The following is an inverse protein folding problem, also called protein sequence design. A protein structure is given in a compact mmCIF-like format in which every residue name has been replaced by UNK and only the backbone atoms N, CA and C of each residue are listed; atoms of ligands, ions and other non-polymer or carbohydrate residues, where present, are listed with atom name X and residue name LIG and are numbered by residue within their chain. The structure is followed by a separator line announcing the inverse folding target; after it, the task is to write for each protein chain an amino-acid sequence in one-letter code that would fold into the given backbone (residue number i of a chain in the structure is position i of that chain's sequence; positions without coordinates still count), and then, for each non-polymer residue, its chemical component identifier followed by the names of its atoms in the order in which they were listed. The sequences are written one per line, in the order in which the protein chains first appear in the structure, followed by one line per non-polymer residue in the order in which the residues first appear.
data_IF_704657172687
#
_entry.id   IF_704657172687
#
_cell.length_a   1.000
_cell.length_b   1.000
_cell.length_c   1.000
_cell.angle_alpha   90.00
_cell.angle_beta   90.00
_cell.angle_gamma   90.00
#
_symmetry.space_group_name_H-M   'P 1'
#
loop_
_entity.id
_entity.type
_entity.pdbx_description
1 polymer ?
#
# COMPACT_ATOMS: atom_id res chain seq x y z
N UNK A 1 21.44 -19.07 -10.84
CA UNK A 1 20.21 -17.90 -10.23
C UNK A 1 18.87 -18.78 -9.28
N UNK A 2 18.75 -17.87 -8.35
CA UNK A 2 17.49 -17.90 -7.39
C UNK A 2 16.12 -17.50 -8.66
N UNK A 3 15.47 -19.00 -8.05
CA UNK A 3 14.37 -18.93 -8.48
C UNK A 3 13.47 -17.98 -8.55
N UNK A 4 12.69 -17.09 -9.18
CA UNK A 4 12.19 -15.98 -9.58
C UNK A 4 10.84 -16.30 -8.16
N UNK A 5 10.77 -14.98 -7.40
CA UNK A 5 9.79 -15.11 -6.39
C UNK A 5 8.37 -15.06 -6.90
N UNK A 6 7.60 -14.78 -7.99
CA UNK A 6 6.72 -15.09 -8.71
C UNK A 6 5.83 -16.58 -8.79
N UNK A 7 6.96 -17.03 -8.75
CA UNK A 7 6.55 -19.36 -8.86
C UNK A 7 6.09 -19.43 -7.70
N UNK A 8 5.91 -18.24 -6.41
CA UNK A 8 5.93 -19.24 -5.72
C UNK A 8 4.24 -18.55 -4.64
N UNK A 9 3.85 -17.56 -5.58
CA UNK A 9 2.70 -16.88 -4.66
C UNK A 9 1.22 -17.87 -4.74
N UNK A 10 0.79 -17.49 -3.68
CA UNK A 10 -0.18 -18.16 -2.89
C UNK A 10 -1.13 -17.55 -2.11
N UNK A 11 -2.35 -17.33 -2.36
CA UNK A 11 -3.68 -17.13 -1.30
C UNK A 11 -4.37 -18.26 -0.70
N UNK A 12 -3.63 -18.30 0.37
CA UNK A 12 -4.55 -19.78 1.02
C UNK A 12 -5.43 -18.33 2.18
N UNK A 13 -4.77 -17.60 2.75
CA UNK A 13 -5.04 -16.81 3.87
C UNK A 13 -5.23 -14.82 3.20
N UNK A 14 -4.18 -14.69 2.59
CA UNK A 14 -3.63 -13.63 1.89
C UNK A 14 -4.50 -13.15 0.43
N UNK A 15 -4.19 -12.07 0.38
CA UNK A 15 -5.06 -11.39 -1.08
C UNK A 15 -4.35 -11.98 -2.11
N UNK A 16 -3.47 -11.62 -2.56
CA UNK A 16 -2.62 -11.55 -3.54
C UNK A 16 -1.68 -12.08 -3.80
N UNK A 17 -1.49 -13.42 -3.20
CA UNK A 17 0.04 -14.42 -2.88
C UNK A 17 1.06 -14.37 -1.63
N UNK A 18 0.62 -13.07 -1.14
CA UNK A 18 1.54 -12.93 -0.02
C UNK A 18 2.36 -14.38 0.54
N UNK A 19 0.95 -14.92 1.14
CA UNK A 19 1.62 -15.99 2.02
C UNK A 19 2.66 -17.00 1.57
N UNK A 20 2.77 -17.62 -0.07
CA UNK A 20 3.65 -17.91 -0.42
C UNK A 20 5.13 -17.23 -0.64
N UNK A 21 5.02 -15.57 -1.03
CA UNK A 21 5.87 -15.13 -0.79
C UNK A 21 6.77 -15.04 0.21
N UNK A 22 5.85 -14.91 1.43
CA UNK A 22 6.41 -14.62 2.70
C UNK A 22 7.20 -15.83 3.40
N UNK A 23 6.48 -17.18 2.90
CA UNK A 23 6.74 -18.50 2.70
C UNK A 23 8.50 -18.44 2.30
N UNK A 24 8.65 -18.09 1.16
CA UNK A 24 9.73 -18.60 0.00
C UNK A 24 10.36 -17.56 0.85
N UNK A 25 10.40 -16.24 1.44
CA UNK A 25 11.67 -15.30 1.85
C UNK A 25 11.89 -15.53 3.08
N UNK A 26 11.04 -16.41 3.70
CA UNK A 26 11.54 -16.96 5.43
C UNK A 26 12.33 -18.14 5.19
N UNK A 27 12.34 -18.74 3.93
CA UNK A 27 12.48 -20.13 3.77
C UNK A 27 14.22 -19.86 2.91
N UNK A 28 14.31 -18.92 2.52
CA UNK A 28 15.61 -17.86 1.63
C UNK A 28 16.09 -17.59 3.19
N UNK A 29 16.33 -16.70 4.09
CA UNK A 29 16.76 -15.93 5.35
C UNK A 29 17.06 -17.29 6.19
N UNK A 30 16.59 -18.56 5.76
CA UNK A 30 16.89 -19.83 6.37
C UNK A 30 16.21 -20.05 8.25
N UNK A 31 14.65 -18.89 7.67
CA UNK A 31 13.71 -19.08 9.28
C UNK A 31 12.75 -19.86 8.67
N UNK A 32 12.65 -20.94 9.80
CA UNK A 32 11.51 -22.36 9.67
C UNK A 32 10.47 -22.05 10.77
N UNK A 33 10.80 -21.41 11.67
CA UNK A 33 10.16 -20.62 13.31
C UNK A 33 10.31 -19.21 13.26
N UNK A 34 9.22 -18.33 13.67
CA UNK A 34 9.78 -17.16 13.86
C UNK A 34 8.47 -16.10 14.58
N UNK A 35 8.53 -14.95 14.52
CA UNK A 35 7.79 -14.29 15.13
C UNK A 35 7.02 -13.12 14.33
N UNK A 36 6.07 -13.44 14.28
CA UNK A 36 5.40 -12.02 12.96
C UNK A 36 4.80 -11.18 13.89
N UNK A 37 4.61 -10.18 13.57
CA UNK A 37 3.50 -8.43 13.63
C UNK A 37 2.61 -8.30 12.74
N UNK A 38 1.44 -8.57 13.04
CA UNK A 38 0.26 -7.79 12.06
C UNK A 38 -0.52 -6.97 13.07
N UNK A 39 -0.49 -5.75 12.64
CA UNK A 39 -1.57 -4.42 12.99
C UNK A 39 -2.79 -4.47 11.94
N UNK A 40 -4.10 -4.14 12.11
CA UNK A 40 -5.12 -4.16 11.33
C UNK A 40 -5.24 -5.53 10.92
N UNK A 41 -5.31 -6.39 12.49
CA UNK A 41 -5.14 -7.75 12.10
C UNK A 41 -6.91 -8.01 12.09
N UNK A 42 -7.82 -7.34 12.21
CA UNK A 42 -9.21 -7.38 11.62
C UNK A 42 -9.94 -8.87 12.52
N UNK A 43 -9.96 -9.75 11.91
CA UNK A 43 -10.96 -10.98 12.75
C UNK A 43 -9.14 -12.15 12.97
N UNK A 44 -7.70 -11.74 12.29
CA UNK A 44 -6.61 -12.53 12.75
C UNK A 44 -6.53 -13.51 11.39
N UNK A 45 -8.18 -13.63 10.57
CA UNK A 45 -7.56 -14.62 9.10
C UNK A 45 -8.09 -14.40 7.86
N UNK A 46 -8.81 -13.30 7.76
CA UNK A 46 -9.61 -13.16 6.35
C UNK A 46 -8.45 -11.81 6.05
N UNK A 47 -7.85 -12.20 4.97
CA UNK A 47 -6.81 -11.18 4.22
C UNK A 47 -5.56 -11.27 5.09
N UNK A 48 -5.18 -11.76 6.31
CA UNK A 48 -4.27 -11.77 7.00
C UNK A 48 -2.90 -12.27 5.93
N UNK A 49 -2.01 -11.41 6.08
CA UNK A 49 -0.49 -11.88 5.52
C UNK A 49 0.05 -12.89 6.48
N UNK A 50 -0.10 -12.82 7.60
CA UNK A 50 0.65 -13.74 8.34
C UNK A 50 0.18 -15.01 9.17
N UNK A 51 -1.36 -15.06 8.98
CA UNK A 51 -1.83 -16.07 9.38
C UNK A 51 -1.70 -17.42 8.79
N UNK A 52 -1.35 -17.83 7.49
CA UNK A 52 -0.35 -19.03 6.76
C UNK A 52 0.99 -19.55 7.87
N UNK A 53 1.42 -18.63 8.53
CA UNK A 53 2.51 -18.92 8.83
C UNK A 53 2.24 -19.49 10.40
N UNK A 54 1.74 -18.68 10.85
CA UNK A 54 0.91 -19.12 12.25
C UNK A 54 0.09 -20.30 12.55
N UNK A 55 -0.55 -20.68 11.42
CA UNK A 55 -1.86 -21.70 11.17
C UNK A 55 -0.66 -22.99 10.81
N UNK A 56 0.00 -22.98 10.02
CA UNK A 56 0.32 -23.78 9.59
C UNK A 56 2.20 -24.03 8.88
N UNK A 57 2.82 -23.22 9.86
CA UNK A 57 4.37 -23.09 9.79
C UNK A 57 5.16 -22.82 11.42
N UNK A 58 3.78 -23.03 12.54
CA UNK A 58 3.84 -22.95 13.65
C UNK A 58 4.70 -21.57 14.30
N UNK A 59 4.93 -20.61 13.57
CA UNK A 59 5.51 -19.43 14.04
C UNK A 59 4.29 -18.86 15.19
N UNK A 60 5.07 -18.07 16.05
CA UNK A 60 4.27 -16.92 16.95
C UNK A 60 4.08 -15.69 16.51
N UNK A 61 2.94 -14.92 16.88
CA UNK A 61 2.92 -13.72 16.52
C UNK A 61 2.30 -12.64 17.51
N UNK A 62 2.15 -11.53 17.47
CA UNK A 62 1.54 -10.41 18.15
C UNK A 62 0.57 -9.46 16.96
N UNK A 63 -0.50 -9.96 17.12
CA UNK A 63 -1.69 -9.34 16.22
C UNK A 63 -2.65 -8.38 16.93
N UNK A 64 -2.65 -6.94 16.47
CA UNK A 64 -2.93 -5.96 17.01
C UNK A 64 -4.45 -5.21 15.98
N UNK A 65 -5.86 -5.30 16.33
CA UNK A 65 -6.90 -4.68 16.18
C UNK A 65 -7.39 -3.86 17.39
N UNK A 66 -7.67 -2.81 16.75
CA UNK A 66 -8.22 -1.46 17.38
C UNK A 66 -9.92 -1.34 17.59
N UNK A 67 -10.82 -1.98 16.17
CA UNK A 67 -12.02 -2.25 16.24
C UNK A 67 -12.24 -3.39 17.37
N UNK A 68 -12.97 -2.98 18.74
CA UNK A 68 -13.16 -4.04 19.53
C UNK A 68 -14.09 -5.59 19.15
N UNK A 69 -15.18 -5.33 18.50
CA UNK A 69 -15.75 -6.05 17.45
C UNK A 69 -15.06 -7.08 16.94
N UNK A 70 -14.14 -5.95 15.89
CA UNK A 70 -13.05 -7.16 14.82
C UNK A 70 -12.41 -8.06 16.33
N UNK A 71 -11.76 -7.23 16.84
CA UNK A 71 -11.06 -7.89 18.46
C UNK A 71 -11.55 -8.92 18.80
N UNK A 72 -12.94 -8.86 19.32
CA UNK A 72 -13.61 -10.27 19.75
C UNK A 72 -13.43 -11.45 18.80
N UNK A 73 -13.68 -10.90 17.41
CA UNK A 73 -13.69 -11.95 16.11
C UNK A 73 -11.82 -12.59 16.57
N UNK A 74 -11.29 -12.09 16.45
CA UNK A 74 -9.77 -12.01 16.37
C UNK A 74 -8.91 -13.16 18.11
N UNK A 75 -9.41 -12.81 19.31
CA UNK A 75 -9.58 -13.40 19.82
C UNK A 75 -10.23 -15.07 19.80
N UNK A 76 -11.15 -15.08 19.49
CA UNK A 76 -12.38 -16.21 19.27
C UNK A 76 -11.38 -16.97 18.13
N UNK A 77 -10.88 -16.38 16.93
CA UNK A 77 -10.27 -17.10 16.21
C UNK A 77 -9.00 -17.57 16.34
N UNK A 78 -8.04 -17.22 17.58
CA UNK A 78 -6.95 -16.94 17.67
C UNK A 78 -6.57 -17.85 19.12
N UNK A 79 -7.87 -18.64 20.10
CA UNK A 79 -8.29 -19.15 20.98
C UNK A 79 -7.36 -20.28 21.25
N UNK A 80 -7.00 -21.09 20.31
CA UNK A 80 -6.09 -22.61 19.87
C UNK A 80 -4.63 -21.76 19.96
N UNK A 81 -4.17 -20.85 19.62
CA UNK A 81 -3.16 -20.74 19.30
C UNK A 81 -2.34 -19.87 20.58
N UNK A 82 -1.87 -20.59 21.38
CA UNK A 82 -1.40 -20.19 22.93
C UNK A 82 0.12 -19.46 22.53
N UNK A 83 0.79 -19.67 20.98
CA UNK A 83 1.67 -18.87 21.10
C UNK A 83 1.71 -16.91 20.40
N UNK A 84 0.33 -17.02 19.94
CA UNK A 84 -0.20 -15.37 19.34
C UNK A 84 -1.01 -14.92 20.50
N UNK A 85 -0.16 -13.39 20.79
CA UNK A 85 -0.52 -12.42 21.42
C UNK A 85 -1.85 -11.99 20.88
N UNK A 86 -3.02 -11.34 21.06
CA UNK A 86 -3.82 -10.48 20.82
C UNK A 86 -3.93 -9.51 21.77
N UNK A 87 -3.94 -7.83 20.89
CA UNK A 87 -4.30 -6.81 21.27
C UNK A 87 -5.27 -6.42 20.62
N UNK A 88 -6.40 -5.65 21.72
CA UNK A 88 -7.20 -4.36 21.30
C UNK A 88 -6.67 -2.76 21.70
N UNK A 89 -5.55 -2.84 20.44
CA UNK A 89 -5.28 -1.14 20.67
C UNK A 89 -5.47 -0.21 19.57
N UNK A 90 -5.27 0.75 19.31
CA UNK A 90 -5.49 1.67 18.27
C UNK A 90 -3.97 1.96 18.35
N UNK A 91 -3.79 1.94 17.09
CA UNK A 91 -1.98 2.53 16.75
C UNK A 91 -1.98 3.85 16.40
N UNK A 92 -1.18 4.90 16.93
CA UNK A 92 -1.53 6.29 17.07
C UNK A 92 -0.31 6.92 16.62
N UNK A 93 0.15 8.23 16.42
CA UNK A 93 1.55 8.95 16.14
C UNK A 93 2.36 9.30 17.57
N UNK A 94 1.61 9.35 18.72
CA UNK A 94 1.99 10.05 20.50
C UNK A 94 2.37 8.76 20.84
N UNK A 95 3.54 8.80 21.55
CA UNK A 95 4.31 8.16 22.14
C UNK A 95 4.02 6.96 23.29
N UNK A 96 2.85 7.23 23.84
CA UNK A 96 2.16 6.13 24.74
C UNK A 96 1.04 5.08 23.67
N UNK A 97 1.29 5.71 22.53
CA UNK A 97 0.28 4.79 21.73
C UNK A 97 0.71 4.30 20.36
N UNK A 98 2.29 4.22 19.78
CA UNK A 98 3.09 4.32 18.74
C UNK A 98 3.12 2.51 18.68
N UNK A 99 3.37 1.95 17.69
CA UNK A 99 3.79 0.74 17.12
C UNK A 99 4.97 -0.06 17.71
N UNK A 100 6.45 1.14 18.16
CA UNK A 100 6.97 0.68 18.92
C UNK A 100 6.85 0.81 20.50
N UNK A 101 6.03 1.65 20.73
CA UNK A 101 5.55 1.75 22.00
C UNK A 101 5.01 0.40 22.67
N UNK A 102 3.97 -0.32 21.83
CA UNK A 102 3.39 -1.49 21.75
C UNK A 102 3.91 -2.49 21.93
N UNK A 103 4.87 -2.36 20.92
CA UNK A 103 5.82 -3.73 20.55
C UNK A 103 6.80 -4.25 21.71
N UNK A 104 7.01 -3.07 22.58
CA UNK A 104 8.17 -2.74 23.67
C UNK A 104 7.28 -3.38 25.10
N UNK A 105 6.01 -2.73 25.14
CA UNK A 105 5.22 -3.28 26.04
C UNK A 105 5.07 -5.12 26.17
N UNK A 106 5.04 -5.39 24.86
CA UNK A 106 4.39 -6.79 24.73
C UNK A 106 5.97 -7.65 24.48
N UNK A 107 7.19 -6.55 24.66
CA UNK A 107 8.42 -7.63 24.89
C UNK A 107 9.08 -8.32 23.48
N UNK A 108 8.29 -7.70 22.08
CA UNK A 108 8.88 -8.47 20.92
C UNK A 108 10.18 -7.62 20.74
N UNK A 109 10.96 -8.62 20.43
CA UNK A 109 12.45 -8.49 19.96
C UNK A 109 12.44 -7.46 19.11
N UNK A 110 13.23 -6.32 18.99
CA UNK A 110 13.73 -5.32 17.97
C UNK A 110 13.71 -6.10 16.50
N UNK A 111 14.44 -6.99 16.77
CA UNK A 111 14.63 -7.58 15.55
C UNK A 111 14.11 -8.74 15.12
N UNK A 112 12.53 -9.19 15.86
CA UNK A 112 11.72 -9.75 14.98
C UNK A 112 11.90 -9.80 13.57
N UNK A 113 11.10 -11.13 13.04
CA UNK A 113 11.38 -11.65 12.06
C UNK A 113 10.25 -11.15 10.44
N UNK A 114 8.96 -10.76 10.74
CA UNK A 114 8.06 -10.14 9.70
C UNK A 114 7.05 -9.21 10.56
N UNK A 115 6.74 -8.26 9.88
CA UNK A 115 5.93 -7.31 10.27
C UNK A 115 4.93 -6.94 8.85
N UNK A 116 4.03 -7.21 8.98
CA UNK A 116 2.86 -6.55 8.21
C UNK A 116 2.34 -5.35 8.94
N UNK A 117 1.78 -4.37 8.14
CA UNK A 117 1.32 -2.81 7.76
C UNK A 117 0.07 -3.36 6.94
N UNK A 118 -1.21 -2.86 7.40
CA UNK A 118 -2.16 -2.78 6.32
C UNK A 118 -3.16 -1.91 7.51
N UNK A 119 -3.11 -0.91 7.36
CA UNK A 119 -4.34 0.25 7.74
C UNK A 119 -5.21 1.26 6.86
N UNK A 120 -4.93 0.81 5.85
CA UNK A 120 -6.04 1.56 4.84
C UNK A 120 -5.75 3.22 5.00
N UNK A 121 -4.30 3.75 5.07
CA UNK A 121 -3.99 4.97 4.90
C UNK A 121 -2.22 5.12 4.99
N UNK A 122 -2.47 5.32 6.86
CA UNK A 122 -1.43 6.15 7.18
C UNK A 122 -0.22 5.05 7.52
N UNK A 123 0.18 4.11 6.82
CA UNK A 123 0.78 3.28 6.63
C UNK A 123 2.65 3.50 6.77
N UNK A 124 2.56 4.51 5.72
CA UNK A 124 3.83 5.21 5.93
C UNK A 124 4.22 5.97 6.79
N UNK A 125 3.56 6.66 7.88
CA UNK A 125 3.96 6.92 9.01
C UNK A 125 4.01 5.88 9.92
N UNK A 126 3.51 4.99 10.21
CA UNK A 126 3.77 3.83 11.01
C UNK A 126 5.06 3.32 11.22
N UNK A 127 5.56 3.16 9.70
CA UNK A 127 6.70 2.89 9.50
C UNK A 127 7.29 3.78 9.46
N UNK A 128 7.61 4.85 8.99
CA UNK A 128 8.44 6.18 9.60
C UNK A 128 8.38 6.15 10.85
N UNK A 129 7.83 6.18 11.58
CA UNK A 129 7.60 6.03 13.35
C UNK A 129 8.84 4.88 13.90
N UNK A 130 9.18 3.64 13.20
CA UNK A 130 9.57 2.77 13.68
C UNK A 130 11.46 2.56 13.93
N UNK A 131 11.99 3.03 15.17
CA UNK A 131 13.23 3.17 14.51
C UNK A 131 14.17 2.79 15.23
N UNK A 132 13.66 1.91 16.51
CA UNK A 132 14.59 1.27 17.37
C UNK A 132 14.21 -0.59 16.45
N UNK A 133 13.04 -0.71 16.07
CA UNK A 133 12.57 -1.84 15.59
C UNK A 133 13.20 -2.28 14.06
N UNK A 134 13.91 -3.08 13.68
CA UNK A 134 14.42 -3.60 12.55
C UNK A 134 14.10 -4.81 12.07
N UNK A 135 12.73 -5.50 11.91
CA UNK A 135 11.54 -6.41 11.83
C UNK A 135 13.03 -6.73 10.32
N UNK A 136 13.44 -8.30 9.89
CA UNK A 136 13.40 -9.07 8.74
C UNK A 136 13.20 -8.72 7.26
N UNK A 137 11.70 -8.72 7.49
CA UNK A 137 10.86 -8.59 6.16
C UNK A 137 10.02 -7.85 6.98
N UNK A 138 9.40 -6.70 6.03
CA UNK A 138 8.84 -5.99 5.99
C UNK A 138 7.39 -6.01 4.76
N UNK A 139 5.94 -5.93 5.28
CA UNK A 139 5.09 -6.11 4.09
C UNK A 139 4.03 -4.60 4.34
N UNK A 140 4.32 -3.95 3.46
CA UNK A 140 3.62 -2.29 3.43
C UNK A 140 2.37 -2.44 2.81
N UNK A 141 1.26 -2.03 2.83
CA UNK A 141 0.56 -1.73 1.57
C UNK A 141 0.61 0.00 1.40
N UNK A 142 0.11 -0.21 -0.35
CA UNK A 142 0.56 1.00 -0.74
C UNK A 142 -0.98 1.09 -1.58
N UNK A 143 -1.37 2.40 -1.82
CA UNK A 143 -2.15 3.00 -3.32
C UNK A 143 -1.94 2.51 -4.70
N UNK A 144 -2.88 1.64 -5.17
CA UNK A 144 -2.36 0.89 -6.46
C UNK A 144 -2.25 1.82 -7.71
N UNK A 145 -3.02 2.50 -7.30
CA UNK A 145 -3.86 3.89 -8.40
C UNK A 145 -2.87 4.79 -8.74
N UNK A 146 -1.88 4.63 -7.66
CA UNK A 146 -0.89 6.01 -7.77
C UNK A 146 0.53 5.54 -8.78
N UNK A 147 0.64 5.90 -10.16
CA UNK A 147 1.44 5.52 -10.98
C UNK A 147 2.76 5.70 -10.09
N UNK A 148 3.94 4.72 -10.99
CA UNK A 148 5.42 4.50 -10.15
C UNK A 148 6.20 5.88 -10.37
N UNK A 149 6.14 6.90 -11.24
CA UNK A 149 6.99 7.87 -11.07
C UNK A 149 6.52 8.90 -10.35
N UNK A 150 4.97 8.89 -8.86
CA UNK A 150 4.62 9.49 -8.37
C UNK A 150 5.16 9.55 -7.28
N UNK A 151 6.11 10.65 -6.09
CA UNK A 151 5.81 10.76 -5.22
C UNK A 151 4.61 11.02 -4.34
N UNK A 152 3.89 10.20 -3.66
CA UNK A 152 2.63 10.98 -2.93
C UNK A 152 2.32 10.06 -1.62
N UNK A 153 2.31 11.00 -0.36
CA UNK A 153 2.29 10.34 0.83
C UNK A 153 0.59 11.60 1.43
N UNK A 154 -0.29 10.75 1.52
CA UNK A 154 -1.67 11.46 2.34
C UNK A 154 -1.00 12.11 3.63
N UNK A 155 -1.83 13.43 4.03
CA UNK A 155 -1.95 13.87 5.00
C UNK A 155 -1.88 12.88 6.26
N UNK A 156 -0.49 13.18 7.43
CA UNK A 156 -0.54 12.51 8.56
C UNK A 156 -1.57 12.57 9.34
N UNK A 157 -3.31 12.17 9.03
CA UNK A 157 -4.52 11.94 10.00
C UNK A 157 -4.90 10.68 9.48
N UNK A 158 -5.73 10.39 10.41
CA UNK A 158 -6.88 8.76 10.48
C UNK A 158 -7.93 9.23 9.64
N UNK A 159 -8.08 10.70 9.67
CA UNK A 159 -9.51 10.81 9.17
C UNK A 159 -9.54 10.96 7.29
N UNK A 160 -8.22 10.68 6.90
CA UNK A 160 -7.85 10.40 5.42
C UNK A 160 -7.27 9.11 4.74
N UNK A 161 -7.92 8.50 4.23
CA UNK A 161 -8.22 7.21 3.32
C UNK A 161 -7.26 7.37 1.73
N UNK A 162 -6.01 7.96 1.54
CA UNK A 162 -5.53 8.16 0.12
C UNK A 162 -4.47 7.22 -0.28
N UNK A 163 -3.99 6.91 1.11
CA UNK A 163 -2.77 5.63 1.01
C UNK A 163 -1.71 6.39 0.87
N UNK A 164 -0.54 5.46 0.15
CA UNK A 164 0.96 6.61 0.01
C UNK A 164 1.32 5.53 -1.81
N UNK A 165 2.06 6.65 -2.55
CA UNK A 165 2.64 5.63 -3.49
C UNK A 165 3.18 5.00 -2.82
N UNK A 166 3.40 3.87 -3.94
CA UNK A 166 4.66 3.03 -3.78
C UNK A 166 6.34 3.22 -4.36
N UNK A 167 6.64 4.10 -5.13
CA UNK A 167 7.88 5.49 -4.97
C UNK A 167 8.13 5.93 -3.59
N UNK A 168 7.40 6.71 -3.04
CA UNK A 168 7.53 7.18 -1.49
C UNK A 168 7.99 5.92 -0.12
N UNK A 169 7.21 5.14 -0.29
CA UNK A 169 7.21 3.68 0.54
C UNK A 169 8.85 3.12 0.07
N UNK A 170 9.20 2.50 -1.52
CA UNK A 170 9.88 2.33 -1.44
C UNK A 170 11.32 3.18 -0.78
N UNK A 171 11.32 4.53 -0.97
CA UNK A 171 12.55 5.80 -0.79
C UNK A 171 12.57 5.75 1.00
N UNK A 172 11.66 5.48 1.69
CA UNK A 172 11.48 4.80 3.06
C UNK A 172 11.98 4.07 3.32
N UNK A 173 11.94 2.99 3.07
CA UNK A 173 12.37 1.61 3.51
C UNK A 173 13.81 1.99 3.06
N UNK A 174 14.56 2.32 1.86
CA UNK A 174 15.79 2.10 1.70
C UNK A 174 16.63 3.36 2.45
N UNK A 175 15.89 4.33 3.00
CA UNK A 175 16.42 5.13 3.92
C UNK A 175 16.82 4.46 5.53
N UNK A 176 15.67 3.28 5.60
CA UNK A 176 15.77 2.57 7.22
C UNK A 176 17.04 1.66 6.69
N UNK A 177 17.13 1.47 5.62
CA UNK A 177 18.47 0.16 5.14
C UNK A 177 17.52 -1.14 4.84
N UNK A 178 16.22 -1.35 4.38
CA UNK A 178 15.99 -1.85 3.51
C UNK A 178 15.75 -1.91 2.01
N UNK A 179 15.03 -2.97 1.22
CA UNK A 179 15.15 -2.84 -0.14
C UNK A 179 13.80 -4.00 -0.39
N UNK A 180 13.21 -3.51 -1.42
CA UNK A 180 12.23 -4.13 -1.82
C UNK A 180 12.42 -5.07 -2.76
N UNK A 181 11.80 -6.47 -2.78
CA UNK A 181 12.04 -7.81 -2.88
C UNK A 181 10.85 -8.31 -3.76
N UNK A 182 9.73 -7.80 -3.63
CA UNK A 182 8.30 -8.07 -4.19
C UNK A 182 7.31 -7.12 -4.33
N UNK A 183 6.80 -7.09 -4.95
CA UNK A 183 5.24 -6.08 -4.96
C UNK A 183 4.03 -7.13 -5.34
N UNK A 184 3.05 -6.96 -4.64
CA UNK A 184 1.60 -8.13 -4.80
C UNK A 184 0.89 -6.64 -5.78
N UNK A 185 -0.54 -6.87 -5.72
CA UNK A 185 -1.12 -5.60 -6.23
C UNK A 185 -1.99 -5.21 -4.91
N UNK A 186 -1.41 -4.77 -3.83
CA UNK A 186 -1.48 -3.85 -3.02
C UNK A 186 -0.30 -3.88 -1.87
N UNK A 187 0.67 -4.71 -1.25
CA UNK A 187 1.68 -4.79 -0.92
C UNK A 187 2.98 -4.52 -1.53
N UNK A 188 3.67 -4.29 -0.32
CA UNK A 188 5.25 -3.96 -1.27
C UNK A 188 6.23 -5.09 -0.05
N UNK A 189 6.73 -5.62 -0.42
CA UNK A 189 7.65 -6.58 0.21
C UNK A 189 8.90 -6.14 0.16
N UNK A 190 9.36 -6.03 1.56
CA UNK A 190 11.07 -5.44 1.55
C UNK A 190 11.20 -6.67 2.61
N UNK A 191 13.06 -6.55 2.14
CA UNK A 191 13.98 -7.16 3.28
C UNK A 191 15.25 -6.34 3.87
N UNK A 192 15.78 -6.51 5.22
CA UNK A 192 16.43 -5.75 5.08
C UNK A 192 17.83 -5.69 4.45
N UNK A 193 18.86 -4.80 4.51
CA UNK A 193 20.02 -5.11 3.28
C UNK A 193 20.94 -6.25 3.69
N UNK A 194 20.71 -6.52 4.94
CA UNK A 194 21.70 -7.61 5.34
C UNK A 194 20.96 -9.15 4.84
N UNK A 195 20.14 -9.23 4.46
CA UNK A 195 19.04 -10.32 3.87
C UNK A 195 19.25 -10.41 2.18
N UNK A 196 19.20 -9.09 1.93
CA UNK A 196 19.11 -8.67 0.41
C UNK A 196 19.84 -9.73 -0.60
N UNK A 197 21.14 -10.54 -0.64
CA UNK A 197 21.69 -10.68 -1.17
C UNK A 197 21.31 -12.56 -1.50
N UNK A 198 20.51 -12.91 -0.20
CA UNK A 198 19.35 -14.45 -0.14
C UNK A 198 18.84 -14.28 -0.78
N UNK A 199 17.86 -13.41 -1.45
CA UNK A 199 16.80 -13.38 -1.97
C UNK A 199 16.57 -12.62 -3.53
N UNK A 200 17.57 -11.86 -3.47
CA UNK A 200 17.73 -11.34 -4.85
C UNK A 200 19.47 -11.74 -5.65
N UNK A 201 19.81 -11.86 -6.61
CA UNK A 201 20.55 -11.62 -7.62
C UNK A 201 20.98 -10.39 -7.96
N UNK A 202 20.26 -9.52 -8.11
CA UNK A 202 20.71 -8.31 -8.60
C UNK A 202 19.51 -6.96 -8.04
N UNK A 203 20.35 -5.81 -8.37
CA UNK A 203 19.32 -5.17 -7.57
C UNK A 203 17.80 -4.79 -8.69
N UNK A 204 16.54 -4.62 -7.90
CA UNK A 204 15.71 -4.61 -8.88
C UNK A 204 14.90 -3.37 -8.71
N UNK A 205 14.50 -2.78 -9.73
CA UNK A 205 13.72 -1.37 -9.68
C UNK A 205 11.92 -1.62 -9.44
N UNK A 206 11.71 -0.55 -9.15
CA UNK A 206 10.58 -0.58 -8.91
C UNK A 206 9.29 -1.14 -9.78
N UNK A 207 9.62 -0.65 -11.24
CA UNK A 207 8.77 -0.60 -12.55
C UNK A 207 9.44 -2.54 -12.89
N UNK A 208 10.33 -2.81 -12.63
CA UNK A 208 10.35 -4.20 -12.54
C UNK A 208 9.24 -5.24 -11.95
N UNK A 209 9.32 -4.58 -10.38
CA UNK A 209 8.93 -5.16 -9.78
C UNK A 209 6.86 -5.05 -9.80
N UNK A 210 6.68 -3.88 -10.37
CA UNK A 210 4.94 -3.30 -10.65
C UNK A 210 4.81 -2.80 -11.63
N UNK A 211 4.02 -3.63 -12.29
CA UNK A 211 2.91 -3.33 -13.48
C UNK A 211 1.89 -2.13 -12.96
N UNK A 212 2.35 -0.97 -13.38
CA UNK A 212 1.20 -0.05 -12.89
C UNK A 212 0.43 0.40 -14.14
N UNK A 213 0.41 -0.18 -15.09
CA UNK A 213 -0.13 -0.12 -16.71
C UNK A 213 -2.06 -0.36 -16.02
N UNK A 214 -2.49 -0.79 -15.95
CA UNK A 214 -3.96 -0.58 -15.59
C UNK A 214 -4.17 0.25 -14.54
N UNK A 215 -3.81 1.12 -14.39
CA UNK A 215 -4.29 2.06 -13.30
C UNK A 215 -3.25 3.50 -14.05
N UNK A 216 -2.11 3.40 -14.65
CA UNK A 216 -1.38 4.40 -14.67
C UNK A 216 -2.50 5.50 -16.54
N UNK A 217 -3.16 6.37 -15.69
CA UNK A 217 -3.82 7.71 -16.81
C UNK A 217 -2.98 8.63 -17.15
N UNK A 218 -2.49 9.19 -18.75
CA UNK A 218 -1.97 9.74 -18.71
C UNK A 218 -3.13 11.27 -18.96
N UNK A 219 -3.14 12.71 -18.37
CA UNK A 219 -3.99 13.55 -18.61
C UNK A 219 -3.39 14.44 -20.10
N UNK A 220 -4.15 14.80 -21.13
CA UNK A 220 -3.47 15.82 -22.24
C UNK A 220 -4.31 16.81 -22.79
N UNK A 221 -4.23 18.31 -23.46
CA UNK A 221 -5.36 18.56 -23.79
C UNK A 221 -5.15 19.07 -25.51
N UNK A 222 -6.12 18.71 -26.02
CA UNK A 222 -6.48 19.20 -27.75
C UNK A 222 -5.87 21.07 -27.41
N UNK A 223 -5.98 21.20 -28.71
CA UNK A 223 -5.79 22.69 -29.10
C UNK A 223 -6.91 23.47 -29.08
N UNK A 224 -8.05 22.39 -29.07
CA UNK A 224 -9.34 23.25 -28.69
C UNK A 224 -9.78 23.16 -27.63
N UNK A 225 -9.15 22.90 -26.21
CA UNK A 225 -9.51 22.86 -25.07
C UNK A 225 -10.02 21.84 -24.57
N UNK A 226 -10.60 20.37 -25.50
CA UNK A 226 -10.61 18.87 -25.07
C UNK A 226 -10.09 18.42 -24.27
N UNK A 227 -10.19 18.15 -22.74
CA UNK A 227 -9.11 16.92 -21.70
C UNK A 227 -9.55 15.62 -22.64
N UNK A 228 -7.85 15.03 -22.80
CA UNK A 228 -8.10 13.47 -23.29
C UNK A 228 -7.30 12.95 -22.32
N UNK A 229 -7.72 11.58 -21.60
CA UNK A 229 -7.29 10.48 -20.86
C UNK A 229 -6.43 9.15 -21.95
N UNK A 230 -5.42 8.70 -21.73
CA UNK A 230 -4.51 7.44 -22.42
C UNK A 230 -5.66 6.53 -21.91
N UNK A 231 -6.52 6.34 -21.00
CA UNK A 231 -7.27 5.57 -20.68
C UNK A 231 -8.33 5.36 -19.72
N UNK A 232 -9.31 5.10 -19.53
CA UNK A 232 -10.92 5.84 -18.66
C UNK A 232 -10.12 5.36 -17.03
N UNK A 233 -10.56 6.28 -16.55
CA UNK A 233 -10.27 6.22 -14.80
C UNK A 233 -10.72 5.51 -13.92
N UNK A 234 -10.68 4.45 -13.03
CA UNK A 234 -11.24 3.39 -12.69
C UNK A 234 -11.28 3.42 -11.11
N UNK A 235 -12.77 3.51 -10.50
CA UNK A 235 -12.85 4.04 -9.11
C UNK A 235 -12.84 2.87 -8.30
N UNK A 236 -11.89 2.27 -7.97
CA UNK A 236 -11.84 0.75 -7.32
C UNK A 236 -12.94 0.41 -6.30
N UNK A 237 -12.76 1.38 -5.47
CA UNK A 237 -13.22 1.08 -4.22
C UNK A 237 -14.60 2.09 -4.06
N UNK A 238 -14.96 2.38 -5.50
CA UNK A 238 -16.40 2.78 -5.66
C UNK A 238 -17.07 1.93 -6.82
N UNK A 239 -16.97 0.42 -6.87
CA UNK A 239 -17.88 -0.51 -7.69
C UNK A 239 -17.14 -0.40 -8.70
N UNK A 240 -15.95 -0.34 -9.13
CA UNK A 240 -14.99 0.26 -10.14
C UNK A 240 -15.33 0.57 -11.07
N UNK A 241 -16.44 1.63 -11.08
CA UNK A 241 -16.92 2.78 -12.31
C UNK A 241 -15.63 3.55 -12.51
N UNK A 242 -16.13 3.17 -13.84
CA UNK A 242 -15.26 3.81 -15.31
C UNK A 242 -15.54 5.00 -15.48
N UNK A 243 -14.78 5.91 -15.48
CA UNK A 243 -14.92 8.03 -15.89
C UNK A 243 -14.03 8.03 -17.07
N UNK A 244 -14.53 7.88 -18.58
CA UNK A 244 -14.05 8.28 -19.46
C UNK A 244 -13.66 10.21 -19.54
N UNK A 245 -12.54 10.53 -20.33
CA UNK A 245 -12.65 11.90 -20.59
C UNK A 245 -13.61 12.82 -20.62
N UNK A 246 -15.01 12.57 -21.19
CA UNK A 246 -15.91 13.16 -21.79
C UNK A 246 -16.58 12.94 -20.29
N UNK A 247 -16.19 12.61 -19.31
CA UNK A 247 -16.91 13.52 -17.67
C UNK A 247 -15.92 14.06 -16.79
N UNK A 248 -14.63 14.32 -17.92
CA UNK A 248 -13.57 15.27 -17.02
C UNK A 248 -13.55 16.43 -17.62
N UNK A 249 -14.55 16.92 -18.51
CA UNK A 249 -14.37 17.69 -19.35
C UNK A 249 -14.66 19.35 -18.12
N UNK A 250 -14.31 20.21 -18.40
CA UNK A 250 -14.13 21.57 -17.65
C UNK A 250 -15.11 22.29 -18.44
N UNK A 251 -14.57 22.72 -19.43
CA UNK A 251 -15.02 23.51 -20.77
C UNK A 251 -16.49 22.73 -21.86
N UNK A 252 -17.50 23.86 -21.72
CA UNK A 252 -18.21 23.44 -22.72
C UNK A 252 -18.56 23.12 -23.86
N UNK A 253 -18.91 22.44 -24.23
CA UNK A 253 -18.87 21.47 -25.28
C UNK A 253 -18.74 22.80 -26.50
N UNK A 254 -19.86 23.86 -26.29
CA UNK A 254 -20.00 25.10 -27.33
C UNK A 254 -18.91 25.85 -27.24
N UNK A 255 -17.67 25.66 -26.51
CA UNK A 255 -16.39 26.55 -26.49
C UNK A 255 -15.52 25.82 -26.68
N UNK A 256 -15.50 24.37 -26.49
CA UNK A 256 -14.38 23.28 -27.48
C UNK A 256 -14.43 23.43 -28.61
N UNK A 257 -13.62 24.72 -29.50
CA UNK A 257 -12.87 24.35 -30.49
C UNK A 257 -11.75 25.06 -30.67
N UNK A 258 -10.70 25.62 -31.75
CA UNK A 258 -9.68 26.22 -31.80
C UNK A 258 -9.71 27.84 -31.45
N UNK A 259 -8.86 28.19 -30.53
CA UNK A 259 -9.78 29.66 -31.24
C UNK A 259 -9.36 30.24 -32.30
N UNK A 260 -8.87 30.18 -32.89
CA UNK A 260 -8.74 30.77 -34.18
C UNK A 260 -9.68 30.49 -35.33
N UNK A 261 -10.61 29.52 -35.34
CA UNK A 261 -11.68 29.16 -35.75
C UNK A 261 -13.20 30.09 -35.19
N UNK A 262 -12.71 30.67 -33.95
CA UNK A 262 -13.89 30.90 -33.04
C UNK A 262 -14.35 32.28 -34.02
N UNK A 263 -15.86 32.83 -34.19
CA UNK A 263 -16.44 34.10 -34.36
C UNK A 263 -16.72 34.92 -33.02
N UNK A 264 -16.04 36.19 -33.32
CA UNK A 264 -16.48 37.49 -32.30
C UNK A 264 -17.45 36.86 -31.08
N UNK A 265 -18.79 36.72 -31.63
CA UNK A 265 -19.36 36.31 -30.47
C UNK A 265 -19.13 35.45 -29.76
N UNK A 266 -18.85 34.20 -30.25
CA UNK A 266 -18.16 33.26 -29.30
C UNK A 266 -17.18 33.13 -28.96
N UNK A 267 -16.35 34.31 -29.06
CA UNK A 267 -15.11 34.93 -28.42
C UNK A 267 -15.36 35.35 -27.08
N UNK A 268 -15.97 36.24 -27.30
CA UNK A 268 -16.58 37.54 -25.86
C UNK A 268 -17.16 36.61 -25.35
N UNK A 269 -18.44 35.36 -25.66
CA UNK A 269 -19.16 34.78 -24.72
C UNK A 269 -18.38 33.39 -23.90
N UNK A 270 -17.23 33.11 -24.68
CA UNK A 270 -16.14 32.21 -23.72
C UNK A 270 -15.24 32.69 -23.17
N UNK A 271 -14.82 34.36 -23.26
CA UNK A 271 -14.46 35.00 -22.49
C UNK A 271 -14.93 35.14 -21.10
N UNK A 272 -16.31 35.36 -21.25
CA UNK A 272 -17.26 35.90 -19.80
C UNK A 272 -17.06 34.64 -19.23
N UNK A 273 -17.18 33.13 -19.89
CA UNK A 273 -17.47 32.22 -19.23
C UNK A 273 -16.20 31.95 -18.05
N UNK A 274 -14.84 32.20 -19.25
CA UNK A 274 -13.83 31.97 -18.28
C UNK A 274 -13.19 32.66 -17.46
N UNK A 275 -13.51 34.04 -17.70
CA UNK A 275 -13.15 35.25 -16.18
C UNK A 275 -14.43 35.04 -15.16
N UNK A 276 -15.62 33.85 -15.36
CA UNK A 276 -15.99 33.61 -14.43
C UNK A 276 -15.69 32.15 -13.49
N UNK A 277 -15.44 31.16 -14.80
CA UNK A 277 -14.96 30.04 -14.33
C UNK A 277 -13.42 30.08 -13.28
N UNK A 278 -12.58 30.94 -13.80
CA UNK A 278 -10.93 30.95 -13.11
C UNK A 278 -11.04 31.83 -11.95
N UNK A 279 -12.29 32.66 -11.54
CA UNK A 279 -12.18 33.54 -9.96
C UNK A 279 -12.98 32.82 -9.41
N UNK A 280 -13.51 31.55 -9.40
CA UNK A 280 -14.05 30.57 -8.80
C UNK A 280 -13.06 29.51 -7.99
#
# INVERSE_FOLDING_TARGET
MKEPLENYQKSIYSQYGEDGIIEEICRRLGISNGHCVEFGAWDGIFLSNVYNLLKNKGWSGTLIEGNSKKFQKLKVNMKDFSQVSCLNEWIGFEENNSLETILKQQKVPPDFDVLSIDIDGVDFYVFESLSVYKPKVVIIEYNPTIPNEVEFVQAKTFSTSQGSSAKSIVKLAENKGYKPVFCTSCNLIFVLNTYYDLVCDYDVSLDELRDDSPYKVFLFVGYDGTIFTSQPVKLLWHGGITVDSSKLQVIPMLFRSFPGNKNMVLQKLQKVFLDWFVKK
#
